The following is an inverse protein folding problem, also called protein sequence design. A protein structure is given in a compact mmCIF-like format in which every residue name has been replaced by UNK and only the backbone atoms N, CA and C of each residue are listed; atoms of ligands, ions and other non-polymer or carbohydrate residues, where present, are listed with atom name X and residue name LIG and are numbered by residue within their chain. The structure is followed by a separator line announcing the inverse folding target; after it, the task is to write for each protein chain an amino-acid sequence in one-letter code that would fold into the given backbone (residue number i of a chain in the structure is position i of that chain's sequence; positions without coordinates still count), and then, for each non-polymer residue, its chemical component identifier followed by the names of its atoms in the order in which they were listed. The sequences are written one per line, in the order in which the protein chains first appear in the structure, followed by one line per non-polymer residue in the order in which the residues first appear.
data_IF_478945013646
#
_entry.id   IF_478945013646
#
_cell.length_a   1.000
_cell.length_b   1.000
_cell.length_c   1.000
_cell.angle_alpha   90.00
_cell.angle_beta   90.00
_cell.angle_gamma   90.00
#
_symmetry.space_group_name_H-M   'P 1'
#
loop_
_entity.id
_entity.type
_entity.pdbx_description
1 polymer ?
#
# COMPACT_ATOMS: atom_id res chain seq x y z
N UNK A 1 -35.51 -11.83 5.64
CA UNK A 1 -34.74 -11.82 4.68
C UNK A 1 -33.66 -13.68 5.94
N UNK A 2 -34.09 -14.54 4.88
CA UNK A 2 -33.26 -15.84 4.94
C UNK A 2 -31.71 -15.56 5.29
N UNK A 3 -31.29 -16.55 6.12
CA UNK A 3 -29.63 -16.20 6.19
C UNK A 3 -29.13 -16.41 5.37
N UNK A 4 -29.36 -17.44 4.62
CA UNK A 4 -28.67 -17.53 3.28
C UNK A 4 -28.43 -16.40 2.46
N UNK A 5 -29.71 -15.89 2.16
CA UNK A 5 -29.86 -14.74 1.56
C UNK A 5 -28.70 -13.78 1.64
N UNK A 6 -28.56 -13.13 3.40
CA UNK A 6 -28.03 -12.47 3.66
C UNK A 6 -26.29 -12.65 3.33
N UNK A 7 -26.08 -13.82 3.38
CA UNK A 7 -24.79 -13.90 3.88
C UNK A 7 -23.98 -14.03 2.08
N UNK A 8 -25.38 -14.44 1.17
CA UNK A 8 -24.88 -14.40 -0.42
C UNK A 8 -24.75 -13.06 -0.61
N UNK A 9 -25.44 -11.88 -0.54
CA UNK A 9 -25.49 -10.21 -0.08
C UNK A 9 -24.64 -10.26 0.14
N UNK A 10 -24.36 -10.40 1.37
CA UNK A 10 -23.16 -9.71 2.22
C UNK A 10 -21.67 -9.97 1.60
N UNK A 11 -21.49 -11.26 1.14
CA UNK A 11 -20.44 -11.65 0.08
C UNK A 11 -20.17 -11.01 -1.21
N UNK A 12 -20.92 -10.76 -2.05
CA UNK A 12 -21.37 -10.73 -3.07
C UNK A 12 -20.82 -8.54 -2.73
N UNK A 13 -21.34 -8.07 -1.69
CA UNK A 13 -20.96 -6.31 -1.59
C UNK A 13 -19.27 -6.95 -1.24
N UNK A 14 -18.92 -7.19 -0.25
CA UNK A 14 -17.51 -7.41 -0.21
C UNK A 14 -16.56 -7.57 -1.31
N UNK A 15 -17.19 -8.79 -2.15
CA UNK A 15 -16.04 -9.23 -3.11
C UNK A 15 -16.20 -8.17 -4.23
N UNK A 16 -17.26 -7.25 -4.78
CA UNK A 16 -17.61 -5.99 -5.61
C UNK A 16 -16.63 -5.21 -4.94
N UNK A 17 -16.67 -4.77 -3.36
CA UNK A 17 -15.90 -3.69 -2.81
C UNK A 17 -13.87 -4.22 -2.96
N UNK A 18 -14.07 -5.11 -2.87
CA UNK A 18 -12.18 -5.60 -2.88
C UNK A 18 -12.12 -5.50 -4.32
N UNK A 19 -13.00 -5.82 -5.70
CA UNK A 19 -12.67 -5.75 -6.42
C UNK A 19 -12.67 -4.65 -7.27
N UNK A 20 -13.52 -3.30 -6.70
CA UNK A 20 -13.21 -2.00 -7.09
C UNK A 20 -12.14 -0.88 -6.50
N UNK A 21 -11.69 -1.92 -5.31
CA UNK A 21 -10.17 -1.20 -5.11
C UNK A 21 -9.29 -1.82 -5.46
N UNK A 22 -9.21 -3.09 -5.73
CA UNK A 22 -8.13 -3.74 -6.23
C UNK A 22 -7.48 -2.80 -7.90
N UNK A 23 -9.09 -2.69 -8.68
CA UNK A 23 -8.75 -1.70 -9.88
C UNK A 23 -8.16 -0.56 -9.76
N UNK A 24 -8.47 0.47 -8.57
CA UNK A 24 -8.43 1.11 -7.95
C UNK A 24 -6.47 1.46 -7.85
N UNK A 25 -5.83 0.19 -6.84
CA UNK A 25 -4.69 0.42 -6.70
C UNK A 25 -3.80 -0.17 -7.83
N UNK A 26 -4.10 -1.10 -8.90
CA UNK A 26 -4.08 -1.23 -10.51
C UNK A 26 -3.90 0.23 -10.92
N UNK A 27 -4.69 0.43 -11.18
CA UNK A 27 -4.73 2.19 -12.05
C UNK A 27 -3.30 2.86 -11.42
N UNK A 28 -3.52 3.62 -9.83
CA UNK A 28 -2.02 3.79 -9.24
C UNK A 28 -1.04 3.39 -9.74
N UNK A 29 -0.79 1.96 -9.58
CA UNK A 29 0.13 1.51 -9.85
C UNK A 29 0.58 1.34 -11.27
N UNK A 30 -0.26 1.27 -12.02
CA UNK A 30 0.36 1.69 -13.92
C UNK A 30 0.50 3.04 -13.88
N UNK A 31 -0.09 3.88 -13.18
CA UNK A 31 -0.09 5.55 -13.13
C UNK A 31 1.75 6.14 -12.66
N UNK A 32 1.81 5.44 -11.27
CA UNK A 32 2.41 5.93 -10.53
C UNK A 32 4.05 4.81 -10.06
N UNK A 33 4.12 4.11 -10.83
CA UNK A 33 5.14 2.93 -10.85
C UNK A 33 6.63 3.65 -10.93
N UNK A 34 6.15 4.38 -12.31
CA UNK A 34 7.94 5.69 -12.88
C UNK A 34 7.96 6.76 -11.98
N UNK A 35 7.01 7.46 -11.21
CA UNK A 35 7.70 8.20 -10.13
C UNK A 35 7.97 7.64 -9.09
N UNK A 36 7.59 6.55 -8.39
CA UNK A 36 7.75 5.80 -7.84
C UNK A 36 9.41 5.84 -7.52
N UNK A 37 10.05 4.87 -9.13
CA UNK A 37 11.31 4.99 -8.88
C UNK A 37 11.67 5.82 -9.16
N UNK A 38 11.84 7.13 -9.57
CA UNK A 38 12.06 8.49 -9.58
C UNK A 38 12.57 8.60 -8.62
N UNK A 39 12.02 8.70 -7.36
CA UNK A 39 11.86 8.94 -5.84
C UNK A 39 13.37 8.58 -5.17
N UNK A 40 13.05 7.14 -5.46
CA UNK A 40 13.85 6.22 -5.27
C UNK A 40 15.16 6.46 -5.89
N UNK A 41 15.29 6.72 -7.04
CA UNK A 41 17.08 7.15 -8.07
C UNK A 41 17.14 8.69 -7.46
N UNK A 42 16.32 9.57 -6.98
CA UNK A 42 16.80 10.98 -6.34
C UNK A 42 17.45 10.78 -4.80
N UNK A 43 16.49 10.25 -4.20
CA UNK A 43 17.46 9.20 -3.27
C UNK A 43 18.84 8.70 -2.86
N UNK A 44 19.22 8.05 -3.94
CA UNK A 44 19.94 7.28 -4.43
C UNK A 44 21.90 8.36 -4.57
N UNK A 45 20.74 9.57 -5.71
CA UNK A 45 21.83 10.24 -6.30
C UNK A 45 22.34 11.20 -4.98
N UNK A 46 21.38 11.64 -3.99
CA UNK A 46 21.55 12.42 -2.85
C UNK A 46 22.36 11.94 -1.67
N UNK A 47 22.43 10.44 -2.06
CA UNK A 47 23.49 9.23 -0.81
C UNK A 47 22.68 9.01 0.23
N UNK A 48 21.49 9.22 0.51
CA UNK A 48 20.03 8.97 1.50
C UNK A 48 20.34 7.24 1.05
N UNK A 49 20.41 6.50 -0.23
CA UNK A 49 19.67 5.31 -0.29
C UNK A 49 21.81 4.98 -0.50
N UNK A 50 21.99 3.37 -0.46
CA UNK A 50 22.72 2.81 -1.15
C UNK A 50 22.67 2.04 -2.47
N UNK A 51 23.79 1.17 -2.94
CA UNK A 51 23.07 1.03 -4.56
C UNK A 51 22.28 -0.10 -4.39
N UNK A 52 22.64 -0.73 -2.85
CA UNK A 52 21.38 -2.46 -2.89
C UNK A 52 20.40 -2.46 -2.56
N UNK A 53 20.10 -0.99 -1.46
CA UNK A 53 18.80 -0.42 -1.23
C UNK A 53 18.33 -0.16 -2.59
N UNK A 54 18.88 0.52 -3.61
CA UNK A 54 18.11 1.02 -5.08
C UNK A 54 17.53 -0.48 -5.66
N UNK A 55 18.86 -1.41 -5.74
CA UNK A 55 18.32 -2.77 -6.57
C UNK A 55 17.06 -3.04 -6.23
N UNK A 56 16.69 -3.41 -4.72
CA UNK A 56 15.68 -3.74 -4.14
C UNK A 56 14.95 -3.35 -4.28
N UNK A 57 14.66 -1.88 -4.21
CA UNK A 57 13.29 -1.01 -4.66
C UNK A 57 13.10 -0.77 -6.30
N UNK A 58 14.57 -1.63 -7.09
CA UNK A 58 14.20 -1.70 -8.71
C UNK A 58 13.62 -2.58 -9.22
N UNK A 59 13.03 -3.53 -8.40
CA UNK A 59 12.42 -5.15 -9.03
C UNK A 59 11.09 -4.15 -9.71
N UNK A 60 10.80 -5.15 -10.57
CA UNK A 60 9.49 -4.68 -11.49
C UNK A 60 8.43 -5.03 -10.51
N UNK A 61 7.13 -5.13 -10.87
CA UNK A 61 5.84 -5.75 -10.39
C UNK A 61 5.26 -4.97 -9.31
N UNK A 62 3.85 -4.92 -8.94
CA UNK A 62 2.85 -4.39 -8.21
C UNK A 62 2.92 -4.36 -6.74
N UNK A 63 3.82 -6.22 -6.26
CA UNK A 63 4.20 -5.90 -5.24
C UNK A 63 5.45 -5.32 -4.56
N UNK A 64 6.47 -4.96 -5.33
CA UNK A 64 7.66 -4.04 -4.94
C UNK A 64 7.41 -2.15 -5.28
N UNK A 65 6.22 -2.45 -6.17
CA UNK A 65 5.39 -1.07 -6.18
C UNK A 65 5.21 -0.63 -4.72
N UNK A 66 3.88 -1.79 -4.48
CA UNK A 66 3.74 -1.76 -2.53
C UNK A 66 4.60 -1.17 -2.04
N UNK A 67 6.00 -1.86 -2.32
CA UNK A 67 6.78 -1.60 -0.99
C UNK A 67 7.11 -0.55 -1.37
N UNK A 68 7.25 0.30 -2.28
CA UNK A 68 8.08 1.55 -2.96
C UNK A 68 7.11 2.69 -2.08
N UNK A 69 6.19 2.32 -2.23
CA UNK A 69 4.55 3.23 -1.69
C UNK A 69 4.68 3.18 -0.62
N UNK A 70 4.57 2.04 0.32
CA UNK A 70 4.68 1.79 1.83
C UNK A 70 6.00 2.98 1.73
N UNK A 71 7.12 2.73 1.92
CA UNK A 71 8.48 3.64 2.03
C UNK A 71 8.48 4.83 1.78
N UNK A 72 7.58 5.25 0.36
CA UNK A 72 7.35 6.52 0.31
C UNK A 72 5.89 7.28 1.53
N UNK A 73 5.27 6.72 1.74
CA UNK A 73 4.22 7.22 2.61
C UNK A 73 4.61 7.21 4.12
N UNK A 74 5.80 6.73 4.43
CA UNK A 74 6.88 6.76 5.78
C UNK A 74 7.19 8.39 5.68
N UNK A 75 7.90 8.37 4.23
CA UNK A 75 9.08 9.38 3.98
C UNK A 75 7.91 10.84 4.38
N UNK A 76 6.77 10.99 3.18
CA UNK A 76 5.69 11.85 3.65
C UNK A 76 5.22 12.12 5.32
N UNK A 77 5.11 11.17 5.83
CA UNK A 77 5.34 10.96 7.42
C UNK A 77 6.10 11.32 8.17
N UNK A 78 7.33 11.66 7.32
CA UNK A 78 8.35 11.96 8.38
C UNK A 78 8.56 11.38 9.52
N UNK A 79 8.36 9.85 9.02
CA UNK A 79 8.79 9.14 10.14
C UNK A 79 9.86 8.40 10.49
N UNK A 80 10.92 8.29 11.59
CA UNK A 80 11.70 7.34 11.57
C UNK A 80 11.81 6.43 10.53
N UNK A 81 12.72 5.98 9.68
CA UNK A 81 12.99 4.82 8.39
C UNK A 81 14.05 4.48 9.05
N UNK A 82 13.86 2.79 9.38
CA UNK A 82 15.37 2.46 9.09
C UNK A 82 15.70 1.71 8.29
N UNK A 83 17.04 2.17 8.08
CA UNK A 83 17.71 1.50 6.57
C UNK A 83 18.00 -0.26 7.08
N UNK A 84 18.66 -0.78 5.70
CA UNK A 84 18.91 -2.32 6.35
C UNK A 84 20.48 -2.21 6.42
N UNK A 85 21.42 -1.07 7.13
CA UNK A 85 22.71 -0.79 7.37
C UNK A 85 22.14 -0.59 8.86
N UNK A 86 21.26 -0.77 9.34
CA UNK A 86 20.69 -0.44 11.16
C UNK A 86 21.08 1.40 11.26
N UNK A 87 21.27 2.07 10.28
CA UNK A 87 21.02 3.40 10.46
C UNK A 87 20.13 3.91 10.48
N UNK A 88 19.57 4.87 10.53
CA UNK A 88 18.48 5.77 10.47
C UNK A 88 18.34 6.65 9.54
N UNK A 89 17.20 6.79 8.31
CA UNK A 89 17.75 7.93 7.19
C UNK A 89 17.32 9.26 8.24
N UNK A 90 18.28 10.03 6.96
CA UNK A 90 18.58 11.42 7.66
C UNK A 90 17.13 12.18 7.33
N UNK A 91 16.83 12.94 8.37
CA UNK A 91 15.32 14.01 8.19
C UNK A 91 15.59 14.61 7.10
N UNK A 92 16.56 15.21 6.44
CA UNK A 92 16.67 16.08 4.99
C UNK A 92 16.02 14.83 4.16
N UNK A 93 16.35 13.73 3.67
CA UNK A 93 15.71 12.76 2.72
C UNK A 93 14.34 13.12 2.67
N UNK A 94 13.75 13.32 3.45
CA UNK A 94 11.89 13.45 3.64
C UNK A 94 11.72 15.03 3.56
N UNK A 95 12.62 15.84 3.63
CA UNK A 95 12.23 17.40 3.02
C UNK A 95 12.49 17.29 1.67
N UNK A 96 13.90 17.05 1.32
CA UNK A 96 14.20 16.94 0.08
C UNK A 96 13.07 16.57 -0.99
N UNK A 97 12.91 15.31 -0.87
CA UNK A 97 11.73 14.48 -1.41
C UNK A 97 10.40 15.15 -1.44
N UNK A 98 9.77 16.00 -0.58
CA UNK A 98 8.75 16.53 -0.40
C UNK A 98 9.06 17.87 -1.38
N UNK A 99 10.15 18.65 -1.35
CA UNK A 99 10.46 19.84 -1.92
C UNK A 99 10.49 19.23 -3.49
N UNK A 100 10.97 18.22 -4.28
CA UNK A 100 10.75 17.76 -5.29
C UNK A 100 9.51 17.05 -6.42
N UNK A 101 8.84 16.57 -5.00
CA UNK A 101 7.94 15.81 -5.37
C UNK A 101 6.18 15.86 -5.07
N UNK A 102 5.28 15.81 -6.08
CA UNK A 102 3.93 15.99 -5.40
C UNK A 102 3.34 14.88 -5.02
N UNK A 103 3.65 13.88 -3.98
CA UNK A 103 3.08 13.00 -3.44
C UNK A 103 1.78 12.86 -3.26
N UNK A 104 0.81 13.61 -3.66
CA UNK A 104 -0.61 13.45 -3.29
C UNK A 104 -1.28 12.02 -3.60
N UNK A 105 -1.01 11.51 -4.97
CA UNK A 105 -1.37 10.10 -4.55
C UNK A 105 -0.97 9.05 -3.47
N UNK A 106 -0.07 9.02 -2.90
CA UNK A 106 0.02 8.48 -2.01
C UNK A 106 -0.66 8.54 -0.19
N UNK A 107 -1.72 9.87 -0.47
CA UNK A 107 -2.36 9.63 0.65
C UNK A 107 -3.41 8.45 0.18
N UNK A 108 -3.97 8.77 -1.14
CA UNK A 108 -4.97 8.21 -2.11
C UNK A 108 -4.77 6.67 -1.83
N UNK A 109 -3.28 6.21 -1.93
CA UNK A 109 -3.16 4.56 -2.20
C UNK A 109 -3.12 4.19 -0.82
N UNK A 110 -2.72 5.15 0.60
CA UNK A 110 -2.71 4.75 1.79
C UNK A 110 -3.90 4.36 2.55
N UNK A 111 -5.16 5.25 1.84
CA UNK A 111 -6.79 4.89 2.00
C UNK A 111 -7.31 3.70 0.98
N UNK A 112 -6.48 3.35 0.43
CA UNK A 112 -7.05 2.18 -0.72
C UNK A 112 -6.44 0.53 0.22
N UNK A 113 -5.91 1.04 0.96
CA UNK A 113 -4.82 0.37 1.98
C UNK A 113 -5.38 -0.35 2.83
N UNK A 114 -6.19 0.79 3.73
CA UNK A 114 -7.02 1.05 4.58
C UNK A 114 -8.33 0.24 4.29
N UNK A 115 -8.55 0.74 3.21
CA UNK A 115 -10.18 0.28 2.79
C UNK A 115 -9.78 -1.19 2.32
N UNK A 116 -8.69 -1.40 1.82
CA UNK A 116 -8.37 -3.23 1.47
C UNK A 116 -8.47 -3.92 2.66
N UNK A 117 -8.06 -3.36 4.24
CA UNK A 117 -7.57 -3.95 5.12
C UNK A 117 -9.26 -4.52 5.79
N UNK A 118 -10.23 -3.10 5.69
CA UNK A 118 -11.36 -2.97 5.69
C UNK A 118 -12.09 -4.13 5.88
N UNK A 119 -12.33 -4.42 4.28
CA UNK A 119 -13.40 -5.54 3.25
C UNK A 119 -12.54 -7.09 3.89
N UNK A 120 -10.67 -7.12 3.74
CA UNK A 120 -10.52 -8.36 4.73
C UNK A 120 -10.98 -8.57 5.54
N UNK A 121 -11.10 -7.86 6.89
CA UNK A 121 -11.97 -7.89 8.09
C UNK A 121 -13.09 -7.87 8.30
N UNK A 122 -14.49 -7.73 7.16
CA UNK A 122 -15.19 -8.17 7.06
C UNK A 122 -15.37 -9.68 6.25
N UNK A 123 -14.52 -9.93 5.56
CA UNK A 123 -14.70 -11.64 4.86
C UNK A 123 -14.20 -12.10 6.29
N UNK A 124 -13.03 -12.07 7.12
CA UNK A 124 -12.86 -12.57 8.51
C UNK A 124 -14.32 -13.11 9.24
N UNK A 125 -14.91 -11.91 9.37
CA UNK A 125 -15.94 -11.89 10.38
C UNK A 125 -16.77 -12.47 9.71
N UNK A 126 -17.45 -12.52 8.62
CA UNK A 126 -18.42 -13.30 7.51
C UNK A 126 -17.83 -14.83 7.58
N UNK A 127 -16.99 -15.07 7.86
CA UNK A 127 -16.01 -16.59 7.79
C UNK A 127 -16.18 -16.90 9.41
N UNK A 128 -16.20 -16.06 10.31
CA UNK A 128 -16.01 -16.78 11.65
C UNK A 128 -17.77 -16.89 12.10
N UNK A 129 -18.47 -16.09 11.18
CA UNK A 129 -19.81 -16.42 11.88
C UNK A 129 -20.68 -17.25 11.05
N UNK A 130 -20.31 -17.33 9.80
CA UNK A 130 -20.74 -18.82 8.93
C UNK A 130 -20.15 -20.02 9.91
N UNK A 131 -19.34 -20.05 10.19
CA UNK A 131 -18.40 -21.55 11.13
C UNK A 131 -19.08 -21.34 12.24
N UNK A 132 -19.16 -20.72 12.83
CA UNK A 132 -20.13 -20.65 14.35
C UNK A 132 -21.41 -20.82 13.99
N UNK A 133 -22.02 -20.67 13.26
CA UNK A 133 -23.70 -21.70 13.12
C UNK A 133 -23.76 -22.31 11.52
N UNK A 134 -23.04 -23.72 11.88
CA UNK A 134 -22.30 -24.45 11.18
C UNK A 134 -24.00 -25.07 10.09
N UNK A 135 -25.12 -25.31 11.33
CA UNK A 135 -26.02 -26.32 11.36
C UNK A 135 -27.77 -25.07 10.71
N UNK A 136 -27.26 -23.93 10.12
CA UNK A 136 -28.59 -23.19 9.71
C UNK A 136 -28.35 -23.20 8.18
#
# INVERSE_FOLDING_TARGET
MSYSTFYIFFGLFVFLGMGVIYFLQNRIYKKYDAESFAVFYSLYRKGFIDRDELMYYFQPGSLFFMHRAQFIIMLVKRKKIKRTKRRWMAPEASQYILSVYELSWVKTYRYLIWASLFFFLLLCILYLIAKLHPNQ
#
